data_IF_309953364658
#
_entry.id   IF_309953364658
#
_cell.length_a   1.000
_cell.length_b   1.000
_cell.length_c   1.000
_cell.angle_alpha   90.00
_cell.angle_beta   90.00
_cell.angle_gamma   90.00
#
_symmetry.space_group_name_H-M   'P 1'
#
loop_
_entity.id
_entity.type
_entity.pdbx_description
1 polymer ?
#
# COMPACT_ATOMS: atom_id res chain seq x y z
N UNK A 1 -32.38 -57.38 -38.43
CA UNK A 1 -32.58 -56.45 -37.53
C UNK A 1 -31.40 -56.11 -37.01
N UNK A 2 -31.75 -54.43 -37.04
CA UNK A 2 -30.19 -53.62 -36.83
C UNK A 2 -29.01 -53.65 -36.10
N UNK A 3 -28.04 -53.23 -36.47
CA UNK A 3 -27.09 -52.26 -35.67
C UNK A 3 -26.33 -51.54 -36.67
N UNK A 4 -26.43 -50.77 -36.88
CA UNK A 4 -25.48 -49.47 -37.27
C UNK A 4 -25.64 -48.48 -36.18
N UNK A 5 -24.03 -48.41 -35.80
CA UNK A 5 -23.69 -47.22 -34.99
C UNK A 5 -22.43 -47.20 -34.96
N UNK A 6 -21.49 -46.28 -35.61
CA UNK A 6 -19.91 -46.14 -35.19
C UNK A 6 -19.31 -44.86 -35.65
N UNK A 7 -19.39 -44.14 -34.19
CA UNK A 7 -18.43 -43.08 -34.11
C UNK A 7 -18.40 -41.92 -35.21
N UNK A 8 -19.17 -40.85 -34.36
CA UNK A 8 -19.61 -39.50 -35.18
C UNK A 8 -18.88 -38.73 -33.79
N UNK A 9 -18.13 -38.22 -33.42
CA UNK A 9 -17.66 -37.76 -32.21
C UNK A 9 -15.87 -37.13 -31.79
N UNK A 10 -15.86 -37.14 -33.18
CA UNK A 10 -14.44 -36.05 -32.82
C UNK A 10 -14.36 -34.67 -33.75
N UNK A 11 -15.57 -34.46 -34.53
CA UNK A 11 -15.13 -32.87 -35.28
C UNK A 11 -15.97 -31.86 -34.35
N UNK A 12 -16.79 -31.82 -33.48
CA UNK A 12 -17.54 -30.71 -32.61
C UNK A 12 -16.96 -30.21 -31.90
N UNK A 13 -15.92 -30.98 -30.85
CA UNK A 13 -14.93 -30.39 -29.99
C UNK A 13 -13.54 -29.82 -30.38
N UNK A 14 -12.94 -30.12 -31.38
CA UNK A 14 -11.84 -29.76 -31.95
C UNK A 14 -12.60 -28.24 -32.70
N UNK A 15 -13.42 -27.83 -33.65
CA UNK A 15 -14.42 -26.82 -34.07
C UNK A 15 -14.74 -25.75 -33.39
N UNK A 16 -15.57 -26.44 -31.89
CA UNK A 16 -15.29 -25.54 -30.56
C UNK A 16 -13.68 -24.93 -29.89
N UNK A 17 -12.68 -26.13 -30.09
CA UNK A 17 -11.52 -25.36 -29.75
C UNK A 17 -10.73 -24.12 -30.90
N UNK A 18 -11.02 -24.77 -32.05
CA UNK A 18 -10.81 -23.48 -33.01
C UNK A 18 -11.64 -21.70 -32.63
N UNK A 19 -12.90 -21.99 -32.39
CA UNK A 19 -13.68 -20.73 -32.12
C UNK A 19 -13.23 -19.90 -30.95
N UNK A 20 -12.83 -21.02 -30.00
CA UNK A 20 -12.40 -20.60 -28.61
C UNK A 20 -10.90 -20.14 -28.58
N UNK A 21 -10.28 -20.54 -29.40
CA UNK A 21 -8.72 -19.88 -29.91
C UNK A 21 -9.03 -18.86 -30.42
N UNK A 22 -9.56 -18.67 -31.41
CA UNK A 22 -9.98 -17.50 -32.48
C UNK A 22 -10.54 -16.13 -31.62
N UNK A 23 -11.20 -16.35 -30.68
CA UNK A 23 -11.65 -15.60 -29.84
C UNK A 23 -10.67 -14.88 -28.30
N UNK A 24 -9.99 -16.18 -28.20
CA UNK A 24 -8.61 -15.70 -27.43
C UNK A 24 -7.40 -15.06 -28.27
N UNK A 25 -7.64 -14.82 -29.84
CA UNK A 25 -6.44 -14.67 -30.21
C UNK A 25 -7.03 -12.75 -30.34
N UNK A 26 -8.43 -12.98 -30.87
CA UNK A 26 -9.07 -11.54 -31.16
C UNK A 26 -9.12 -10.43 -29.97
N UNK A 27 -9.05 -11.13 -28.55
CA UNK A 27 -9.27 -10.78 -27.38
C UNK A 27 -7.15 -9.94 -27.30
N UNK A 28 -7.13 -8.84 -27.84
CA UNK A 28 -6.23 -8.32 -27.68
C UNK A 28 -6.55 -7.22 -27.16
N UNK A 29 -6.51 -7.11 -25.97
CA UNK A 29 -7.21 -5.95 -24.71
C UNK A 29 -5.75 -4.93 -25.00
N UNK A 30 -6.88 -4.06 -25.66
CA UNK A 30 -6.26 -2.37 -25.23
C UNK A 30 -6.15 -2.30 -23.88
N UNK A 31 -4.91 -3.19 -22.68
CA UNK A 31 -4.75 -2.39 -21.54
C UNK A 31 -3.17 -1.36 -22.15
N UNK A 32 -3.43 -0.19 -21.94
CA UNK A 32 -2.09 1.11 -21.77
C UNK A 32 -1.20 0.42 -20.88
N UNK A 33 -0.04 -0.83 -22.02
CA UNK A 33 0.73 -0.69 -21.14
C UNK A 33 1.93 0.36 -20.82
N UNK A 34 1.84 0.36 -19.59
CA UNK A 34 2.89 1.16 -18.54
C UNK A 34 3.62 0.56 -19.06
N UNK A 35 4.83 1.10 -19.61
CA UNK A 35 6.40 -0.11 -19.72
C UNK A 35 6.91 0.55 -18.31
N UNK A 36 7.37 -1.43 -18.12
CA UNK A 36 8.05 -2.17 -17.27
C UNK A 36 9.00 -1.13 -16.31
N UNK A 37 8.80 -0.43 -15.19
CA UNK A 37 9.57 0.19 -14.45
C UNK A 37 10.31 -0.58 -14.19
N UNK A 38 11.59 -1.62 -14.51
CA UNK A 38 13.13 -1.98 -14.16
C UNK A 38 13.29 -1.32 -13.02
N UNK A 39 13.05 -1.53 -11.71
CA UNK A 39 13.60 -1.45 -10.40
C UNK A 39 15.69 -1.26 -10.46
N UNK A 40 15.35 0.38 -10.57
CA UNK A 40 17.38 0.44 -10.34
C UNK A 40 17.31 1.04 -9.29
N UNK A 41 18.74 0.28 -8.62
CA UNK A 41 19.40 1.03 -7.76
C UNK A 41 19.88 2.00 -7.68
N UNK A 42 19.05 3.55 -8.35
CA UNK A 42 20.20 4.61 -8.75
C UNK A 42 21.06 4.95 -7.09
N UNK A 43 21.97 5.50 -7.43
CA UNK A 43 22.55 6.70 -6.21
C UNK A 43 22.00 7.35 -5.74
N UNK A 44 22.40 8.29 -4.30
CA UNK A 44 21.75 9.19 -3.76
C UNK A 44 21.91 10.61 -4.61
N UNK A 45 22.94 10.75 -5.98
CA UNK A 45 22.64 11.63 -7.08
C UNK A 45 22.05 11.15 -8.01
N UNK A 46 21.65 9.86 -8.62
CA UNK A 46 20.50 9.92 -9.34
C UNK A 46 18.93 10.13 -9.04
N UNK A 47 18.57 9.89 -7.34
CA UNK A 47 17.32 10.28 -7.02
C UNK A 47 16.92 12.06 -7.30
N UNK A 48 18.00 12.63 -7.43
CA UNK A 48 17.73 14.24 -7.64
C UNK A 48 17.29 14.65 -9.43
N UNK A 49 17.66 13.37 -10.17
CA UNK A 49 16.97 14.05 -11.65
C UNK A 49 15.74 13.85 -11.53
N UNK A 50 14.91 13.14 -10.97
CA UNK A 50 13.18 13.18 -11.32
C UNK A 50 12.63 14.39 -10.34
N UNK A 51 12.35 15.15 -11.07
CA UNK A 51 11.65 16.50 -10.34
C UNK A 51 10.37 15.50 -8.93
N UNK A 52 10.76 15.73 -7.91
CA UNK A 52 9.64 15.46 -6.43
C UNK A 52 8.23 15.76 -7.19
N UNK A 53 6.99 15.08 -7.25
CA UNK A 53 5.49 15.43 -6.71
C UNK A 53 5.87 16.83 -6.34
N UNK A 54 5.10 17.44 -6.84
CA UNK A 54 4.43 18.99 -6.44
C UNK A 54 3.69 18.38 -4.68
N UNK A 55 3.90 18.63 -3.89
CA UNK A 55 3.35 18.58 -2.59
C UNK A 55 2.76 19.71 -1.35
N UNK A 56 1.74 19.94 -0.65
CA UNK A 56 2.04 20.32 0.31
C UNK A 56 2.04 19.45 1.81
N UNK A 57 2.78 19.64 2.73
CA UNK A 57 3.28 18.80 3.84
C UNK A 57 1.94 19.17 4.74
N UNK A 58 0.96 20.11 4.80
CA UNK A 58 -0.50 19.67 5.26
C UNK A 58 -1.40 18.81 4.65
N UNK A 59 -0.88 18.07 3.65
CA UNK A 59 -2.32 17.54 3.09
C UNK A 59 -2.10 15.98 3.69
N UNK A 60 -3.26 15.86 4.41
CA UNK A 60 -4.00 14.62 5.46
C UNK A 60 -3.12 13.41 5.14
N UNK A 61 -2.93 13.17 3.50
CA UNK A 61 -2.72 11.93 2.81
C UNK A 61 -1.14 11.66 3.18
N UNK A 62 -0.68 12.49 3.36
CA UNK A 62 1.20 12.77 3.72
C UNK A 62 1.45 12.84 4.85
N UNK A 63 0.74 12.79 6.01
CA UNK A 63 0.79 12.76 7.35
C UNK A 63 1.83 11.47 7.83
N UNK A 64 2.82 11.67 7.85
CA UNK A 64 3.79 10.83 9.14
C UNK A 64 2.96 10.17 10.59
N UNK A 65 2.52 9.27 10.61
CA UNK A 65 2.24 8.65 11.94
C UNK A 65 3.24 7.28 12.15
N UNK A 66 3.88 7.45 13.10
CA UNK A 66 4.77 6.20 13.74
C UNK A 66 5.31 6.53 15.14
N UNK A 67 5.91 5.87 16.11
CA UNK A 67 6.71 5.62 17.35
C UNK A 67 6.38 7.60 17.84
N UNK A 68 7.51 8.51 16.82
CA UNK A 68 7.48 9.88 17.29
C UNK A 68 6.59 11.20 16.60
N UNK A 69 5.73 10.64 15.60
CA UNK A 69 4.64 11.07 15.53
C UNK A 69 2.97 10.29 15.72
N UNK A 70 2.79 11.12 16.79
CA UNK A 70 1.48 10.35 17.23
C UNK A 70 0.08 11.44 16.75
N UNK A 71 -0.83 10.79 16.80
CA UNK A 71 -2.50 11.18 16.44
C UNK A 71 -3.41 10.75 17.45
N UNK A 72 -3.97 11.80 17.45
CA UNK A 72 -5.19 11.72 18.63
C UNK A 72 -6.73 11.56 17.68
N UNK A 73 -7.71 11.03 18.76
CA UNK A 73 -9.02 10.96 17.82
C UNK A 73 -9.67 12.93 17.17
N UNK A 74 -8.81 13.59 17.74
CA UNK A 74 -8.74 14.64 17.21
C UNK A 74 -8.45 15.33 15.96
N UNK A 75 -7.35 14.58 15.28
CA UNK A 75 -7.04 14.64 14.58
C UNK A 75 -7.46 14.15 13.36
N UNK A 76 -8.35 13.15 13.49
CA UNK A 76 -9.31 12.66 11.87
C UNK A 76 -10.33 13.53 12.04
N UNK A 77 -9.79 14.56 10.66
CA UNK A 77 -10.50 15.40 9.98
C UNK A 77 -10.81 14.99 8.52
N UNK A 78 -10.08 14.35 8.16
CA UNK A 78 -10.69 12.95 6.84
C UNK A 78 -12.53 12.64 7.42
N UNK A 79 -13.41 12.54 6.58
CA UNK A 79 -14.31 11.69 7.06
C UNK A 79 -13.94 10.73 6.75
N UNK A 80 -14.98 9.57 7.15
CA UNK A 80 -15.16 8.21 6.98
C UNK A 80 -15.66 7.67 6.08
N UNK A 81 -16.04 7.16 5.90
CA UNK A 81 -16.78 6.24 4.72
C UNK A 81 -16.58 4.81 5.01
N UNK A 82 -18.05 4.00 4.95
CA UNK A 82 -17.78 2.89 5.00
C UNK A 82 -17.08 2.14 3.14
N UNK A 83 -16.55 0.98 3.72
CA UNK A 83 -16.18 0.33 2.36
C UNK A 83 -16.26 -1.26 2.50
N UNK A 84 -16.04 -2.54 1.80
CA UNK A 84 -16.83 -4.01 1.75
C UNK A 84 -17.25 -4.32 3.06
N UNK A 85 -17.66 -5.06 3.76
CA UNK A 85 -17.92 -5.65 4.98
C UNK A 85 -18.00 -4.89 6.12
N UNK A 86 -18.61 -3.55 5.86
CA UNK A 86 -18.58 -3.18 7.23
C UNK A 86 -17.59 -2.03 8.02
N UNK A 87 -15.95 -2.27 7.02
CA UNK A 87 -14.79 -1.64 7.23
C UNK A 87 -15.39 0.21 7.06
N UNK A 88 -14.35 0.79 7.77
CA UNK A 88 -14.27 2.02 7.13
C UNK A 88 -13.13 2.55 7.14
N UNK A 89 -12.99 3.67 5.91
CA UNK A 89 -11.90 4.31 5.55
C UNK A 89 -11.93 5.71 5.27
N UNK A 90 -11.14 6.56 5.44
CA UNK A 90 -10.79 7.92 5.10
C UNK A 90 -11.65 7.81 3.07
N UNK A 91 -12.05 9.15 3.19
CA UNK A 91 -13.48 9.09 2.13
C UNK A 91 -12.35 8.76 0.51
N UNK A 92 -10.94 9.57 0.85
CA UNK A 92 -10.33 9.25 -0.38
C UNK A 92 -9.35 8.18 -0.45
N UNK A 93 -10.13 7.06 0.05
CA UNK A 93 -9.21 5.72 -0.15
C UNK A 93 -10.33 4.96 -0.81
N UNK A 94 -11.36 5.15 -0.88
CA UNK A 94 -12.70 4.71 -1.25
C UNK A 94 -12.21 3.50 -2.74
N UNK A 95 -12.37 5.59 -3.58
CA UNK A 95 -12.20 4.49 -5.10
C UNK A 95 -11.24 4.45 -5.46
N UNK A 96 -10.02 4.81 -4.91
CA UNK A 96 -8.43 3.63 -4.92
C UNK A 96 -8.58 2.48 -4.85
N UNK A 97 -8.83 1.90 -3.51
CA UNK A 97 -9.02 0.53 -2.93
C UNK A 97 -10.01 0.06 -3.90
N UNK A 98 -10.97 0.28 -4.40
CA UNK A 98 -12.42 -0.08 -5.16
C UNK A 98 -11.52 -0.40 -6.57
N UNK A 99 -10.73 0.38 -7.24
CA UNK A 99 -10.47 0.60 -8.57
C UNK A 99 -9.12 -0.45 -8.10
N UNK A 100 -8.22 -1.03 -7.35
CA UNK A 100 -7.56 -1.58 -6.94
C UNK A 100 -7.35 -3.22 -6.90
N UNK A 101 -9.11 -3.48 -6.12
CA UNK A 101 -9.48 -4.60 -6.01
C UNK A 101 -10.24 -4.87 -7.05
N UNK A 102 -10.76 -4.20 -8.32
CA UNK A 102 -10.98 -4.47 -9.54
C UNK A 102 -9.85 -5.39 -10.62
N UNK A 103 -8.80 -4.42 -10.21
CA UNK A 103 -7.47 -4.80 -11.19
C UNK A 103 -7.59 -6.61 -10.25
N UNK A 104 -7.12 -6.30 -9.31
CA UNK A 104 -6.41 -8.34 -8.20
C UNK A 104 -7.31 -8.95 -9.16
N UNK A 105 -8.93 -8.30 -9.22
CA UNK A 105 -9.84 -9.73 -9.64
C UNK A 105 -9.51 -10.15 -10.97
N UNK A 106 -8.81 -9.18 -11.69
CA UNK A 106 -8.82 -9.33 -13.45
C UNK A 106 -7.94 -10.40 -13.40
N UNK A 107 -6.71 -10.00 -12.52
CA UNK A 107 -5.66 -11.22 -12.31
C UNK A 107 -5.70 -11.98 -11.79
N UNK A 108 -6.40 -12.52 -11.62
CA UNK A 108 -7.50 -13.43 -10.46
C UNK A 108 -7.06 -13.43 -9.10
N UNK A 109 -6.80 -12.45 -8.58
CA UNK A 109 -6.32 -12.49 -7.26
C UNK A 109 -8.00 -11.74 -6.40
N UNK A 110 -8.20 -12.49 -5.36
CA UNK A 110 -9.63 -11.96 -4.61
C UNK A 110 -9.13 -11.23 -3.14
N UNK A 111 -9.00 -10.06 -3.33
CA UNK A 111 -8.30 -9.15 -1.87
C UNK A 111 -9.67 -9.20 -1.08
N UNK A 112 -9.04 -9.57 -0.08
CA UNK A 112 -9.79 -9.33 1.42
C UNK A 112 -9.14 -8.04 2.19
N UNK A 113 -10.23 -7.23 2.85
CA UNK A 113 -9.82 -6.21 3.96
C UNK A 113 -9.98 -7.33 5.76
N UNK A 114 -8.81 -7.22 6.29
CA UNK A 114 -8.73 -7.97 7.23
C UNK A 114 -9.15 -6.60 8.68
N UNK A 115 -8.65 -5.39 8.49
CA UNK A 115 -8.49 -4.64 9.32
C UNK A 115 -8.40 -3.22 8.14
N UNK A 116 -9.45 -2.07 8.82
CA UNK A 116 -8.74 -0.85 7.81
C UNK A 116 -8.99 0.22 8.88
N UNK A 117 -9.86 1.09 9.26
CA UNK A 117 -10.25 2.08 10.29
C UNK A 117 -10.00 1.81 12.16
N UNK A 118 -9.43 2.13 12.07
CA UNK A 118 -9.28 1.76 13.99
C UNK A 118 -8.72 3.37 14.72
N UNK A 119 -10.41 3.49 15.79
CA UNK A 119 -9.88 3.86 16.88
C UNK A 119 -8.64 3.97 17.69
N UNK A 120 -8.50 4.88 18.59
CA UNK A 120 -7.43 4.88 19.30
C UNK A 120 -7.87 4.45 20.49
N UNK A 121 -8.93 4.35 21.04
CA UNK A 121 -9.94 3.50 22.01
C UNK A 121 -10.01 1.87 21.88
N UNK A 122 -9.96 1.48 20.40
CA UNK A 122 -9.38 -0.32 19.82
C UNK A 122 -8.72 -0.59 19.98
N UNK A 123 -7.33 0.49 19.01
CA UNK A 123 -6.25 -0.06 19.21
C UNK A 123 -5.85 -0.38 20.36
N UNK A 124 -6.09 0.74 21.54
CA UNK A 124 -5.22 -0.26 22.99
C UNK A 124 -6.06 -1.58 22.83
N UNK A 125 -7.07 -2.08 22.83
CA UNK A 125 -7.55 -3.57 22.54
C UNK A 125 -6.69 -4.42 21.89
N UNK A 126 -6.59 -4.20 20.69
CA UNK A 126 -5.61 -4.76 20.03
C UNK A 126 -3.88 -5.07 20.32
N UNK A 127 -3.39 -3.81 20.95
CA UNK A 127 -2.36 -4.21 21.67
C UNK A 127 -2.38 -5.10 23.23
N UNK A 128 -3.39 -4.80 23.91
CA UNK A 128 -3.19 -5.40 24.83
C UNK A 128 -3.81 -6.93 24.68
N UNK A 129 -4.08 -6.78 23.49
CA UNK A 129 -5.31 -8.71 23.35
C UNK A 129 -3.61 -9.35 22.62
N UNK A 130 -3.06 -8.62 21.77
CA UNK A 130 -1.46 -8.72 21.56
C UNK A 130 -0.39 -9.40 22.52
N UNK A 131 -0.45 -8.16 23.63
CA UNK A 131 0.44 -8.66 24.75
C UNK A 131 0.67 -9.19 25.33
N UNK A 132 -1.60 -10.30 25.57
CA UNK A 132 -1.86 -10.86 26.15
C UNK A 132 -1.09 -12.55 25.93
N UNK A 133 -1.67 -12.41 24.28
CA UNK A 133 -1.28 -13.78 23.91
C UNK A 133 0.09 -13.79 23.97
N UNK A 134 1.17 -13.08 23.82
CA UNK A 134 2.17 -13.44 23.58
C UNK A 134 2.98 -13.64 25.51
N UNK A 135 2.45 -13.31 26.23
CA UNK A 135 2.75 -13.85 27.93
C UNK A 135 1.65 -14.94 28.14
N UNK A 136 0.93 -15.25 27.31
CA UNK A 136 0.35 -16.51 28.06
C UNK A 136 1.38 -17.96 27.34
N UNK A 137 1.90 -17.40 26.33
CA UNK A 137 2.72 -18.23 25.39
C UNK A 137 4.12 -18.47 25.56
N UNK A 138 4.43 -17.79 27.10
CA UNK A 138 5.37 -18.00 28.44
C UNK A 138 6.29 -16.63 27.96
N UNK A 139 6.23 -15.66 27.52
CA UNK A 139 7.16 -15.10 27.10
C UNK A 139 7.30 -14.03 28.03
N UNK A 140 8.42 -13.51 28.78
CA UNK A 140 8.48 -12.61 29.58
C UNK A 140 7.76 -11.33 29.12
N UNK A 141 7.55 -10.16 30.70
CA UNK A 141 6.89 -9.09 30.24
C UNK A 141 7.69 -7.97 28.99
N UNK A 142 8.90 -8.33 28.90
CA UNK A 142 10.08 -7.07 27.90
C UNK A 142 10.07 -8.00 26.65
N UNK A 143 10.00 -9.31 27.04
CA UNK A 143 9.80 -10.33 25.75
C UNK A 143 8.52 -9.81 24.63
N UNK A 144 7.31 -10.21 25.57
CA UNK A 144 6.04 -9.86 24.69
C UNK A 144 5.75 -8.27 24.40
N UNK A 145 6.51 -7.40 25.41
CA UNK A 145 6.49 -5.98 24.84
C UNK A 145 6.71 -5.85 23.38
N UNK A 146 8.33 -6.59 23.60
CA UNK A 146 8.85 -6.21 22.07
C UNK A 146 8.70 -7.09 21.07
N UNK A 147 7.78 -8.76 21.15
CA UNK A 147 7.09 -9.05 20.52
C UNK A 147 6.03 -8.53 19.61
N UNK A 148 5.04 -7.91 20.37
CA UNK A 148 3.71 -6.73 20.37
C UNK A 148 4.22 -5.89 19.72
N UNK A 149 5.43 -4.97 20.08
CA UNK A 149 5.65 -3.51 19.40
C UNK A 149 6.33 -4.00 17.92
N UNK A 150 6.46 -5.53 17.39
CA UNK A 150 7.52 -5.47 16.65
C UNK A 150 6.74 -5.33 15.39
N UNK A 151 5.11 -5.43 15.61
CA UNK A 151 4.33 -5.91 14.47
C UNK A 151 3.12 -5.05 14.70
N UNK A 152 2.42 -4.41 16.14
CA UNK A 152 1.52 -3.43 16.83
C UNK A 152 1.50 -2.67 17.71
N UNK A 153 1.81 -1.02 16.55
CA UNK A 153 1.88 -0.12 17.03
C UNK A 153 1.11 0.39 18.24
N UNK A 154 1.25 0.90 18.87
CA UNK A 154 0.61 1.53 20.43
C UNK A 154 -0.34 2.26 19.70
N UNK A 155 -1.40 2.39 20.96
CA UNK A 155 -2.15 3.61 20.60
C UNK A 155 -2.02 4.55 20.36
N UNK A 156 -2.71 5.29 19.21
CA UNK A 156 -1.86 6.54 19.31
C UNK A 156 -1.17 6.85 18.21
N UNK A 157 -0.14 5.64 17.89
CA UNK A 157 1.05 5.77 16.76
C UNK A 157 0.28 4.81 15.67
N UNK A 158 -0.02 4.66 15.29
CA UNK A 158 -0.84 3.43 14.91
C UNK A 158 -1.62 4.55 13.04
N UNK A 159 -1.23 4.34 11.74
CA UNK A 159 -1.73 4.32 10.81
C UNK A 159 -3.07 4.45 10.55
N UNK A 160 -3.86 3.08 11.15
CA UNK A 160 -5.34 2.98 11.23
C UNK A 160 -6.20 3.86 11.77
N UNK A 161 -5.57 5.02 12.27
CA UNK A 161 -6.36 5.88 13.31
C UNK A 161 -6.73 6.99 12.04
N UNK A 162 -5.90 7.03 11.15
CA UNK A 162 -5.96 8.32 9.74
C UNK A 162 -7.11 7.40 9.14
N UNK A 163 -7.64 6.30 9.06
CA UNK A 163 -8.59 5.56 8.18
C UNK A 163 -7.58 5.68 6.67
N UNK A 164 -6.01 5.67 6.25
CA UNK A 164 -5.78 5.80 5.02
C UNK A 164 -5.12 4.51 5.05
N UNK A 165 -4.84 3.32 6.22
CA UNK A 165 -4.35 2.20 6.01
C UNK A 165 -5.03 1.27 6.24
N UNK A 166 -4.84 0.20 5.51
CA UNK A 166 -6.11 -1.18 5.55
C UNK A 166 -4.64 -2.27 5.62
N UNK A 167 -5.08 -3.14 6.06
CA UNK A 167 -4.60 -4.67 6.06
C UNK A 167 -5.21 -5.59 5.22
N UNK A 168 -4.76 -6.44 4.07
CA UNK A 168 -5.13 -6.52 2.93
C UNK A 168 -4.70 -8.07 2.56
N UNK A 169 -5.05 -9.25 2.51
CA UNK A 169 -5.05 -10.35 2.07
C UNK A 169 -5.66 -11.15 0.88
N UNK A 170 -5.57 -12.18 0.47
CA UNK A 170 -6.10 -12.44 -0.60
C UNK A 170 -6.83 -14.19 -0.09
N UNK A 171 -8.16 -14.18 -0.72
CA UNK A 171 -9.37 -15.41 -0.20
C UNK A 171 -8.24 -16.75 -0.38
N UNK A 172 -7.45 -17.12 -0.80
CA UNK A 172 -7.02 -18.55 -1.12
C UNK A 172 -5.65 -18.76 0.16
N UNK A 173 -5.34 -17.50 0.41
CA UNK A 173 -4.31 -17.43 1.60
C UNK A 173 -5.10 -17.61 2.79
N UNK A 174 -5.98 -16.87 3.15
CA UNK A 174 -7.03 -17.28 4.17
C UNK A 174 -7.32 -18.29 4.27
N UNK A 175 -8.14 -18.92 3.13
CA UNK A 175 -8.79 -20.44 3.01
C UNK A 175 -7.68 -21.30 3.10
N UNK A 176 -6.86 -21.18 3.21
CA UNK A 176 -5.58 -22.08 3.66
C UNK A 176 -4.78 -21.94 5.13
N UNK A 177 -5.82 -21.48 5.84
CA UNK A 177 -5.64 -21.22 7.49
C UNK A 177 -4.38 -20.01 8.21
N UNK A 178 -4.00 -19.25 6.98
CA UNK A 178 -2.68 -18.33 7.18
C UNK A 178 -3.35 -17.18 7.85
N UNK A 179 -2.57 -16.44 8.21
CA UNK A 179 -2.77 -14.86 8.99
C UNK A 179 -1.97 -13.82 8.45
N UNK A 180 -1.72 -12.52 8.88
CA UNK A 180 -0.98 -11.76 8.77
C UNK A 180 0.35 -11.95 9.44
N UNK A 181 1.41 -12.92 7.97
CA UNK A 181 2.12 -13.16 8.36
C UNK A 181 3.16 -13.31 7.24
N UNK A 182 4.83 -12.53 7.54
CA UNK A 182 5.12 -12.41 6.06
C UNK A 182 5.74 -13.12 5.09
N UNK A 183 5.29 -14.33 5.05
CA UNK A 183 5.55 -15.13 3.93
C UNK A 183 4.16 -14.63 3.03
N UNK A 184 3.30 -14.25 3.37
CA UNK A 184 1.96 -13.68 2.66
C UNK A 184 2.80 -12.70 1.18
N UNK A 185 4.20 -12.31 1.33
CA UNK A 185 4.91 -11.12 0.30
C UNK A 185 5.16 -12.14 -0.70
N UNK A 186 5.27 -13.70 -0.21
CA UNK A 186 6.03 -14.86 -1.10
C UNK A 186 5.07 -14.91 -2.43
N UNK A 187 3.56 -15.32 -2.33
CA UNK A 187 2.64 -15.22 -2.39
C UNK A 187 2.21 -14.66 -4.03
N UNK A 188 1.30 -15.21 -5.21
CA UNK A 188 1.32 -14.36 -6.08
C UNK A 188 0.58 -13.13 -5.89
N UNK A 189 -0.48 -13.19 -5.33
CA UNK A 189 -1.56 -12.13 -4.44
C UNK A 189 -0.34 -11.16 -3.37
N UNK A 190 0.27 -11.10 -2.85
CA UNK A 190 1.89 -10.54 -2.26
C UNK A 190 2.24 -9.96 -3.13
N UNK A 191 2.92 -10.70 -3.88
CA UNK A 191 3.34 -10.03 -5.39
C UNK A 191 3.12 -8.86 -6.29
N UNK A 192 1.91 -9.13 -6.37
CA UNK A 192 0.81 -8.62 -7.07
C UNK A 192 0.61 -7.36 -6.48
N UNK A 193 0.57 -7.33 -4.99
CA UNK A 193 0.28 -6.32 -4.16
C UNK A 193 1.41 -4.96 -4.23
N UNK A 194 2.64 -5.85 -4.01
CA UNK A 194 3.92 -4.75 -4.24
C UNK A 194 3.92 -4.74 -5.70
N UNK A 195 3.68 -5.16 -6.66
CA UNK A 195 4.01 -4.68 -7.78
C UNK A 195 3.07 -3.99 -8.29
N UNK A 196 2.01 -3.37 -8.10
CA UNK A 196 0.73 -2.71 -8.71
C UNK A 196 0.54 -1.87 -7.59
N UNK A 197 0.33 -2.01 -5.95
CA UNK A 197 -0.69 -0.81 -5.56
C UNK A 197 -0.74 0.36 -5.76
N UNK A 198 0.96 1.07 -5.91
CA UNK A 198 1.28 2.32 -5.67
C UNK A 198 0.50 2.83 -7.42
N UNK A 199 -0.19 2.10 -7.84
CA UNK A 199 -0.50 2.52 -9.53
C UNK A 199 -2.20 2.83 -8.65
N UNK A 200 -2.24 2.83 -7.67
CA UNK A 200 -3.42 2.87 -7.19
C UNK A 200 -3.44 3.92 -6.06
N UNK A 201 -2.10 4.52 -5.73
CA UNK A 201 -1.64 5.78 -4.71
C UNK A 201 -1.57 4.76 -3.34
N UNK A 202 -1.32 3.60 -2.89
CA UNK A 202 -1.30 2.80 -2.27
C UNK A 202 0.61 2.20 -1.82
N UNK A 203 1.47 2.52 -0.52
CA UNK A 203 2.43 1.54 -0.49
C UNK A 203 2.78 0.04 0.17
N UNK A 204 3.31 -0.72 0.32
CA UNK A 204 3.66 -1.64 1.45
C UNK A 204 4.08 -0.78 2.55
N UNK A 205 3.57 -0.50 3.70
CA UNK A 205 4.31 0.63 4.61
C UNK A 205 5.09 0.23 5.05
N UNK A 206 5.71 -1.20 5.69
CA UNK A 206 6.38 -1.55 6.05
C UNK A 206 7.25 -2.95 5.21
N UNK A 207 7.83 -2.30 4.08
CA UNK A 207 8.61 -3.04 3.30
C UNK A 207 10.08 -3.90 4.10
N UNK A 208 10.20 -5.30 3.76
CA UNK A 208 11.79 -6.01 4.10
C UNK A 208 12.79 -4.78 4.25
N UNK A 209 13.91 -5.51 5.02
CA UNK A 209 15.05 -4.64 4.94
C UNK A 209 14.96 -2.64 5.07
N UNK A 210 14.19 -2.44 5.45
CA UNK A 210 13.79 -1.37 6.13
C UNK A 210 13.44 -1.03 7.75
N UNK A 211 12.85 -1.96 8.43
CA UNK A 211 12.64 -2.26 9.65
C UNK A 211 13.08 -0.78 10.44
N UNK A 212 14.79 -0.94 10.44
CA UNK A 212 15.73 -0.31 11.29
C UNK A 212 14.89 1.34 10.77
N UNK A 213 14.56 1.78 9.72
CA UNK A 213 13.64 2.93 9.57
C UNK A 213 12.22 3.48 10.36
N UNK A 214 11.22 2.47 10.12
CA UNK A 214 9.92 1.80 10.23
C UNK A 214 9.80 1.67 11.49
N UNK A 215 10.60 1.12 12.01
CA UNK A 215 10.39 0.12 13.56
C UNK A 215 9.52 -0.79 13.56
N UNK A 216 8.88 -0.75 12.73
CA UNK A 216 7.79 -2.73 12.31
C UNK A 216 8.71 -3.56 11.44
N UNK A 217 8.51 -4.37 11.66
CA UNK A 217 8.78 -5.22 11.12
C UNK A 217 8.37 -5.82 9.81
N UNK A 218 8.36 -6.38 8.60
CA UNK A 218 8.06 -6.08 7.30
C UNK A 218 6.40 -6.66 7.36
N UNK A 219 5.66 -6.08 6.84
CA UNK A 219 3.71 -6.49 6.55
C UNK A 219 3.71 -6.10 5.08
N UNK A 220 4.00 -7.35 4.44
CA UNK A 220 3.50 -7.28 2.79
C UNK A 220 1.71 -7.16 2.63
N UNK A 221 1.18 -7.11 3.80
CA UNK A 221 -0.44 -7.13 4.11
C UNK A 221 -0.67 -5.77 4.14
N UNK A 222 0.12 -4.72 4.87
CA UNK A 222 -0.46 -2.96 5.36
C UNK A 222 -0.17 -2.35 3.95
N UNK A 223 -1.45 -1.63 3.33
CA UNK A 223 -0.93 -0.89 2.45
C UNK A 223 -1.25 0.20 3.21
N UNK A 224 -0.71 1.85 2.65
CA UNK A 224 -0.62 2.78 3.24
C UNK A 224 -1.02 3.80 2.25
N UNK A 225 -2.62 4.58 2.29
CA UNK A 225 -2.62 5.90 0.80
C UNK A 225 -1.68 6.60 1.36
N UNK A 226 -1.18 7.14 0.45
CA UNK A 226 -0.57 8.66 -0.12
C UNK A 226 -1.13 9.32 -1.21
N UNK A 227 -1.92 8.88 -1.81
CA UNK A 227 -1.78 9.57 -3.45
C UNK A 227 -1.05 8.81 -4.66
N UNK A 228 -1.27 8.70 -5.91
CA UNK A 228 -0.51 8.20 -7.05
C UNK A 228 0.74 8.18 -7.28
N UNK A 229 0.61 9.91 -7.61
CA UNK A 229 2.23 10.49 -7.97
C UNK A 229 3.13 10.38 -6.77
N UNK A 230 2.82 10.13 -4.87
CA UNK A 230 3.89 10.12 -4.42
C UNK A 230 4.22 8.42 -4.08
N UNK A 231 3.17 7.70 -3.96
CA UNK A 231 3.22 6.60 -4.14
C UNK A 231 4.28 6.03 -5.32
N UNK A 232 4.07 6.28 -6.02
CA UNK A 232 4.76 5.68 -7.71
C UNK A 232 6.13 6.51 -7.25
N UNK A 233 6.22 8.08 -6.67
CA UNK A 233 8.01 8.11 -6.91
C UNK A 233 8.26 7.14 -5.83
N UNK A 234 7.56 7.33 -4.38
CA UNK A 234 8.77 6.21 -3.99
C UNK A 234 9.10 4.57 -4.06
N UNK A 235 7.70 4.22 -4.62
CA UNK A 235 8.47 2.57 -5.61
C UNK A 235 9.12 2.85 -6.39
N UNK A 236 9.30 3.63 -7.01
CA UNK A 236 10.51 3.78 -7.97
C UNK A 236 11.74 3.95 -7.22
N UNK A 237 11.51 4.96 -6.27
CA UNK A 237 12.87 4.88 -5.71
C UNK A 237 13.45 4.51 -4.50
N UNK A 238 12.51 3.25 -4.05
CA UNK A 238 12.49 2.60 -2.77
C UNK A 238 12.43 3.08 -1.91
N UNK A 239 11.55 3.86 -1.01
CA UNK A 239 11.54 4.70 -0.21
C UNK A 239 10.58 4.15 0.43
N UNK A 240 10.81 4.65 1.67
CA UNK A 240 10.02 4.36 3.05
C UNK A 240 9.08 5.81 3.37
N UNK A 241 8.16 5.95 3.34
CA UNK A 241 7.36 7.18 4.22
C UNK A 241 8.29 8.07 4.84
N UNK A 242 8.86 7.49 5.96
CA UNK A 242 10.15 8.12 6.48
C UNK A 242 10.62 9.35 6.22
N UNK A 243 11.73 8.37 4.91
CA UNK A 243 12.27 9.34 4.06
C UNK A 243 11.92 10.31 2.97
N UNK A 244 10.54 9.52 2.32
CA UNK A 244 10.01 10.83 1.67
C UNK A 244 9.30 12.35 2.50
N UNK A 245 8.79 11.67 3.59
CA UNK A 245 8.53 13.36 4.12
C UNK A 245 9.82 14.18 4.20
N UNK A 246 11.14 13.38 4.56
CA UNK A 246 12.14 14.25 5.04
C UNK A 246 12.49 14.76 3.61
N UNK A 247 12.84 14.19 2.35
CA UNK A 247 13.15 14.58 0.99
C UNK A 247 11.96 16.12 1.03
N UNK A 248 10.69 15.45 1.03
CA UNK A 248 9.77 16.82 1.20
C UNK A 248 9.79 17.94 1.43
N UNK A 249 10.48 17.87 3.22
CA UNK A 249 10.65 19.05 3.72
C UNK A 249 12.00 19.36 3.19
N UNK A 250 13.04 18.88 2.82
CA UNK A 250 14.15 19.39 2.53
C UNK A 250 13.81 20.68 1.25
N UNK A 251 13.05 19.74 -0.30
CA UNK A 251 12.63 20.82 -1.05
C UNK A 251 11.98 22.12 -0.96
N UNK A 252 10.89 21.68 0.62
CA UNK A 252 10.48 23.26 0.59
C UNK A 252 10.84 23.94 1.30
N UNK A 253 12.01 23.64 2.40
CA UNK A 253 12.87 24.65 2.20
C UNK A 253 13.85 25.39 1.39
N UNK A 254 14.66 24.43 0.57
CA UNK A 254 15.20 25.56 -0.03
C UNK A 254 14.74 26.32 -1.25
N UNK A 255 13.45 25.67 -1.62
CA UNK A 255 12.80 26.76 -2.35
C UNK A 255 12.14 27.77 -1.60
N UNK A 256 12.09 28.03 -0.27
CA UNK A 256 11.88 29.01 0.02
C UNK A 256 13.31 30.17 0.45
N UNK A 257 14.38 29.38 0.52
CA UNK A 257 15.44 30.25 0.65
C UNK A 257 15.75 30.71 -0.28
N UNK A 258 15.41 30.23 -1.75
CA UNK A 258 15.75 31.01 -2.49
C UNK A 258 14.82 31.76 -3.59
N UNK A 259 13.48 31.80 -2.59
CA UNK A 259 12.63 32.87 -2.64
C UNK A 259 13.08 34.42 -2.15
N UNK A 260 13.63 33.71 -0.84
CA UNK A 260 13.81 34.61 0.26
C UNK A 260 15.02 35.85 -0.22
N UNK A 261 16.25 35.03 -1.05
CA UNK A 261 17.34 35.39 -1.51
C UNK A 261 16.79 36.30 -2.73
N UNK A 262 16.41 36.03 -3.90
CA UNK A 262 15.61 36.62 -4.73
C UNK A 262 15.11 37.74 -4.35
N UNK A 263 14.08 37.88 -3.65
CA UNK A 263 13.94 38.99 -2.62
C UNK A 263 14.79 40.78 -2.45
N UNK A 264 15.63 39.89 -1.53
CA UNK A 264 16.57 41.01 -1.15
C UNK A 264 17.52 41.44 -2.29
N UNK A 265 17.79 40.28 -3.08
CA UNK A 265 18.76 41.41 -4.22
C UNK A 265 17.35 42.06 -5.19
N UNK A 266 16.28 41.76 -5.43
CA UNK A 266 15.49 43.09 -6.09
C UNK A 266 15.35 44.09 -5.40
N UNK A 267 15.68 44.28 -3.71
CA UNK A 267 15.32 45.40 -2.96
C UNK A 267 16.16 46.20 -3.19
N UNK A 268 17.65 45.68 -2.81
CA UNK A 268 18.91 46.13 -3.03
C UNK A 268 19.13 47.32 -4.66
N UNK A 269 18.90 46.30 -5.90
CA UNK A 269 18.32 47.26 -7.33
C UNK A 269 17.76 48.35 -7.39
N UNK A 270 16.62 48.57 -6.65
CA UNK A 270 15.86 49.33 -6.56
C UNK A 270 15.92 50.51 -5.56
N UNK A 271 17.31 50.59 -4.75
CA UNK A 271 17.96 51.70 -3.90
C UNK A 271 18.90 52.40 -4.85
N UNK A 272 19.53 51.92 -6.00
CA UNK A 272 20.59 52.51 -6.22
C UNK A 272 20.01 53.51 -7.27
#
# INVERSE_FOLDING_TARGET
>A
MSKKILIVLSALASFFLFIHLKELKERQLDVPIFEKYSYSKGTAEEIEKETLPESDLSDYCLRLINSDHSFTDEDLTMPLKPLAEGYEVAEVVVAPYESMEKAANKAGITLKIISAYRSVSYQEQVYQDNLSENLNQGSTKKEAQKLTEDYVAKPGTSEHHTGLALDVLDVTWLDSGNGLVGEFGETEAGKWLDEHCAEFGFIIRYPKDKEDITKIQYEPWHLRYIGKEHAQYMKTHGLVLEEYIELLENEQHEKKESETSKSTSKETTKKS
#
